data_IF_403105425203
#
_entry.id   IF_403105425203
#
_cell.length_a   1.000
_cell.length_b   1.000
_cell.length_c   1.000
_cell.angle_alpha   90.00
_cell.angle_beta   90.00
_cell.angle_gamma   90.00
#
_symmetry.space_group_name_H-M   'P 1'
#
loop_
_entity.id
_entity.type
_entity.pdbx_description
1 polymer ?
#
# COMPACT_ATOMS: atom_id res chain seq x y z
N UNK A 1 -18.93 -7.29 -0.22
CA UNK A 1 -17.59 -6.76 -0.66
C UNK A 1 -16.62 -7.67 -1.58
N UNK A 2 -16.28 -7.07 -2.59
CA UNK A 2 -15.80 -8.14 -3.60
C UNK A 2 -14.44 -8.37 -2.88
N UNK A 3 -13.52 -9.79 -2.76
CA UNK A 3 -12.04 -9.82 -2.27
C UNK A 3 -10.95 -9.33 -3.06
N UNK A 4 -11.67 -8.69 -4.04
CA UNK A 4 -10.64 -8.06 -5.10
C UNK A 4 -10.63 -6.67 -4.49
N UNK A 5 -11.70 -5.85 -3.85
CA UNK A 5 -11.88 -4.88 -3.25
C UNK A 5 -11.28 -4.67 -1.92
N UNK A 6 -11.17 -5.98 -1.09
CA UNK A 6 -10.30 -5.73 -0.09
C UNK A 6 -9.17 -5.72 0.13
N UNK A 7 -8.39 -6.62 -0.89
CA UNK A 7 -7.28 -6.95 -1.65
C UNK A 7 -6.65 -5.83 -2.10
N UNK A 8 -7.22 -5.04 -3.12
CA UNK A 8 -6.64 -3.85 -3.73
C UNK A 8 -6.83 -2.54 -2.26
N UNK A 9 -7.49 -3.02 -1.70
CA UNK A 9 -7.62 -1.81 -0.10
C UNK A 9 -5.98 -2.19 0.96
N UNK A 10 -6.01 -3.58 1.01
CA UNK A 10 -5.01 -3.69 1.63
C UNK A 10 -3.35 -3.32 1.14
N UNK A 11 -3.22 -4.05 -0.33
CA UNK A 11 -1.87 -3.27 -1.17
C UNK A 11 -2.31 -1.38 -0.99
N UNK A 12 -3.41 -0.88 -0.87
CA UNK A 12 -3.26 0.64 -0.52
C UNK A 12 -2.48 1.01 0.05
N UNK A 13 -3.15 0.47 1.73
CA UNK A 13 -2.72 0.96 3.10
C UNK A 13 -1.07 0.06 3.64
N UNK A 14 -0.89 -0.70 2.91
CA UNK A 14 0.31 -1.20 3.12
C UNK A 14 1.78 -0.32 2.45
N UNK A 15 1.18 0.13 0.96
CA UNK A 15 2.00 1.30 0.06
C UNK A 15 1.82 2.37 0.90
N UNK A 16 1.11 2.93 1.40
CA UNK A 16 0.67 3.92 2.03
C UNK A 16 1.57 4.43 2.98
N UNK A 17 1.23 3.06 4.16
CA UNK A 17 1.95 3.17 4.98
C UNK A 17 3.41 2.93 5.22
N UNK A 18 4.15 2.35 4.03
CA UNK A 18 5.59 2.15 3.39
C UNK A 18 5.84 4.06 3.11
N UNK A 19 4.73 4.70 2.61
CA UNK A 19 5.33 5.85 2.06
C UNK A 19 5.71 6.91 3.41
N UNK A 20 4.59 6.93 4.18
CA UNK A 20 4.86 7.32 5.36
C UNK A 20 5.33 7.37 6.16
N UNK A 21 6.33 5.67 6.10
CA UNK A 21 7.13 6.32 7.12
C UNK A 21 8.35 6.33 6.51
N UNK A 22 8.77 6.10 5.16
CA UNK A 22 9.74 6.45 4.61
C UNK A 22 10.15 8.23 4.14
N UNK A 23 9.17 8.80 4.74
CA UNK A 23 8.73 10.48 4.31
C UNK A 23 9.85 11.18 4.86
N UNK A 24 10.43 10.49 6.10
CA UNK A 24 11.45 11.44 7.35
C UNK A 24 10.59 12.36 8.04
N UNK A 25 9.16 12.58 8.14
CA UNK A 25 8.38 12.86 9.03
C UNK A 25 8.28 12.65 10.18
N UNK A 26 8.61 11.77 10.50
CA UNK A 26 8.91 10.81 11.97
C UNK A 26 10.56 10.94 12.19
N UNK A 27 11.27 11.37 11.74
CA UNK A 27 12.81 11.51 11.89
C UNK A 27 13.02 12.86 12.55
N UNK A 28 11.75 14.10 12.30
CA UNK A 28 12.48 15.08 12.82
C UNK A 28 12.51 15.82 14.65
N UNK A 29 12.14 14.44 15.21
CA UNK A 29 12.51 13.98 16.44
C UNK A 29 13.53 13.59 17.22
N UNK A 30 14.16 13.69 18.22
CA UNK A 30 15.40 12.87 18.74
C UNK A 30 14.99 12.31 19.87
N UNK A 31 13.38 11.96 20.26
CA UNK A 31 13.29 11.25 21.29
C UNK A 31 12.27 10.27 20.94
N UNK A 32 11.36 10.37 19.45
CA UNK A 32 11.30 9.25 19.11
C UNK A 32 11.55 8.88 17.80
N UNK A 33 11.35 7.57 17.21
CA UNK A 33 11.85 7.02 16.19
C UNK A 33 10.66 6.05 15.41
N UNK A 34 10.13 6.13 14.33
CA UNK A 34 9.30 4.50 13.37
C UNK A 34 10.32 3.95 12.62
N UNK A 35 10.08 2.54 13.02
CA UNK A 35 10.77 1.69 12.28
C UNK A 35 9.89 0.10 12.05
N UNK A 36 9.48 0.02 10.81
CA UNK A 36 9.30 -1.02 10.49
C UNK A 36 10.14 -2.34 11.06
N UNK A 37 9.05 -3.25 11.20
CA UNK A 37 9.98 -4.88 11.44
C UNK A 37 9.62 -5.65 10.57
N UNK A 38 10.18 -6.47 9.42
CA UNK A 38 9.36 -6.79 7.78
C UNK A 38 9.37 -8.39 8.69
N UNK A 39 9.77 -8.68 9.62
CA UNK A 39 9.86 -10.05 9.94
C UNK A 39 8.80 -10.87 9.49
N UNK A 40 7.48 -10.18 9.37
CA UNK A 40 6.39 -11.16 8.66
C UNK A 40 5.83 -10.85 6.85
N UNK A 41 7.29 -10.13 6.46
CA UNK A 41 6.84 -10.30 4.48
C UNK A 41 7.37 -11.87 4.07
N UNK A 42 7.89 -12.56 4.11
CA UNK A 42 8.49 -13.78 3.84
C UNK A 42 8.34 -14.54 5.04
N UNK A 43 7.02 -14.72 5.46
CA UNK A 43 6.70 -15.76 6.70
C UNK A 43 6.58 -17.14 6.11
N UNK A 44 7.46 -18.03 6.41
CA UNK A 44 7.30 -19.62 6.43
C UNK A 44 6.54 -20.36 7.33
N UNK A 45 5.27 -21.14 6.95
CA UNK A 45 4.33 -21.50 7.56
C UNK A 45 5.04 -22.89 8.52
N UNK A 46 5.27 -22.73 9.62
CA UNK A 46 5.49 -23.59 10.62
C UNK A 46 4.60 -25.16 10.05
N UNK A 47 5.71 -26.17 9.53
CA UNK A 47 5.61 -27.41 9.37
C UNK A 47 5.91 -28.60 10.52
N UNK A 48 4.87 -29.56 10.72
CA UNK A 48 4.82 -30.45 11.70
C UNK A 48 5.66 -31.63 11.05
N UNK A 49 6.59 -32.47 11.77
CA UNK A 49 7.37 -34.18 11.32
C UNK A 49 6.75 -34.88 10.26
N UNK A 50 5.75 -34.08 9.59
CA UNK A 50 4.83 -34.87 8.39
C UNK A 50 4.87 -34.17 7.50
N UNK A 51 5.13 -32.68 6.98
CA UNK A 51 5.22 -31.55 6.63
C UNK A 51 3.80 -31.23 5.94
N UNK A 52 2.95 -31.09 7.42
CA UNK A 52 1.82 -30.48 7.29
C UNK A 52 2.04 -29.23 8.35
N UNK A 53 0.73 -27.95 8.42
CA UNK A 53 0.79 -26.95 8.73
C UNK A 53 0.90 -27.62 10.78
N UNK A 54 1.88 -27.34 10.86
CA UNK A 54 1.58 -27.18 12.22
C UNK A 54 0.68 -26.75 13.14
N UNK A 55 -0.47 -27.00 13.49
CA UNK A 55 -1.70 -26.44 14.62
C UNK A 55 -1.29 -25.95 15.74
N UNK A 56 -0.29 -26.71 16.33
CA UNK A 56 0.33 -26.26 17.80
C UNK A 56 0.72 -24.73 17.85
N UNK A 57 1.17 -24.06 16.53
CA UNK A 57 1.03 -22.48 16.86
C UNK A 57 0.43 -21.86 16.75
N UNK A 58 -1.27 -22.22 16.39
CA UNK A 58 -2.07 -21.19 16.56
C UNK A 58 -3.06 -22.09 17.72
N UNK A 59 -4.04 -21.14 17.98
CA UNK A 59 -5.52 -21.45 18.89
C UNK A 59 -6.25 -22.18 18.52
N UNK A 60 -7.27 -23.13 19.82
CA UNK A 60 -8.49 -23.66 18.92
C UNK A 60 -8.98 -23.21 17.39
N UNK A 61 -9.10 -22.09 17.67
CA UNK A 61 -10.36 -21.17 16.12
C UNK A 61 -9.48 -21.49 14.96
N UNK A 62 -7.89 -21.50 15.18
CA UNK A 62 -6.84 -21.59 14.26
C UNK A 62 -6.46 -19.92 13.20
N UNK A 63 -7.19 -19.20 13.78
CA UNK A 63 -7.05 -17.70 13.77
C UNK A 63 -5.89 -17.24 14.35
N UNK A 64 -5.83 -17.08 15.74
CA UNK A 64 -5.51 -16.45 16.53
C UNK A 64 -3.68 -17.61 16.47
N UNK A 65 -3.14 -16.88 17.03
CA UNK A 65 -1.66 -17.50 17.34
C UNK A 65 -1.44 -18.25 18.90
N UNK A 66 -1.50 -19.84 19.21
CA UNK A 66 -1.17 -19.57 20.41
C UNK A 66 -0.11 -18.93 21.09
N UNK A 67 0.12 -19.62 22.80
CA UNK A 67 1.40 -18.77 23.39
C UNK A 67 2.32 -19.25 22.17
N UNK A 68 2.68 -20.36 21.81
CA UNK A 68 3.82 -21.10 21.26
C UNK A 68 4.05 -19.87 20.06
N UNK A 69 2.84 -19.58 19.11
CA UNK A 69 2.87 -18.46 18.21
C UNK A 69 3.66 -17.28 18.07
N UNK A 70 2.77 -16.64 19.45
CA UNK A 70 3.25 -15.15 20.11
C UNK A 70 4.90 -15.48 20.72
N UNK A 71 4.89 -16.26 20.96
CA UNK A 71 6.47 -16.59 21.59
C UNK A 71 7.80 -16.25 20.22
N UNK A 72 7.17 -17.11 19.59
CA UNK A 72 8.34 -17.24 18.21
C UNK A 72 8.14 -15.71 17.16
N UNK A 73 6.93 -14.74 17.07
CA UNK A 73 7.03 -13.66 16.74
C UNK A 73 7.23 -12.45 17.45
N UNK A 74 7.29 -12.84 19.09
CA UNK A 74 8.03 -11.87 20.02
C UNK A 74 9.53 -11.98 20.16
N UNK A 75 9.85 -13.02 19.75
CA UNK A 75 11.50 -13.58 19.26
C UNK A 75 11.98 -12.94 18.01
N UNK A 76 10.87 -13.40 16.95
CA UNK A 76 11.09 -12.59 15.93
C UNK A 76 11.84 -10.97 15.61
N UNK A 77 10.61 -10.42 16.32
CA UNK A 77 10.34 -8.64 16.44
C UNK A 77 11.94 -8.59 17.46
N UNK A 78 12.03 -8.99 18.66
CA UNK A 78 12.86 -8.65 19.45
C UNK A 78 14.54 -8.98 18.14
N UNK A 79 14.47 -9.95 17.75
CA UNK A 79 15.70 -10.06 17.16
C UNK A 79 15.73 -8.92 15.59
N UNK A 80 14.16 -8.94 15.40
CA UNK A 80 14.97 -7.60 14.04
C UNK A 80 15.07 -6.44 14.75
N UNK A 81 14.40 -5.86 16.05
CA UNK A 81 14.68 -4.67 16.35
C UNK A 81 16.60 -4.51 16.91
N UNK A 82 17.30 -5.77 16.78
CA UNK A 82 18.69 -5.43 17.17
C UNK A 82 19.16 -5.42 15.57
N UNK A 83 18.77 -5.58 14.80
CA UNK A 83 19.27 -5.08 13.13
C UNK A 83 19.03 -4.03 12.69
N UNK A 84 20.34 -3.46 11.65
CA UNK A 84 20.07 -2.15 11.45
C UNK A 84 18.77 -2.43 10.30
N UNK A 85 18.38 -0.86 10.02
CA UNK A 85 17.45 -0.62 9.52
C UNK A 85 18.06 -1.24 7.89
N UNK A 86 17.35 -1.14 6.88
CA UNK A 86 18.18 -2.30 5.93
C UNK A 86 18.50 -3.48 5.88
N UNK A 87 18.87 -4.03 6.71
CA UNK A 87 19.50 -5.19 6.71
C UNK A 87 18.70 -6.02 8.10
N UNK A 88 17.69 -5.81 8.34
CA UNK A 88 16.05 -6.15 8.85
C UNK A 88 15.63 -7.73 8.46
N UNK A 89 15.86 -8.30 9.00
CA UNK A 89 15.22 -10.13 8.52
C UNK A 89 13.68 -10.16 7.94
N UNK A 90 13.07 -10.46 7.28
CA UNK A 90 12.08 -10.54 6.71
C UNK A 90 10.96 -11.41 6.31
N UNK A 91 12.04 -12.51 6.79
CA UNK A 91 10.82 -13.43 7.16
C UNK A 91 10.89 -13.39 8.98
N UNK A 92 10.11 -15.06 9.58
CA UNK A 92 9.54 -15.28 10.56
C UNK A 92 10.56 -17.15 10.60
N UNK A 93 11.00 -17.87 11.36
CA UNK A 93 11.10 -19.42 11.35
C UNK A 93 10.95 -19.68 12.46
N UNK A 94 9.82 -20.05 12.42
CA UNK A 94 8.67 -20.99 13.83
C UNK A 94 9.40 -22.36 14.15
N UNK A 95 10.31 -22.38 13.75
CA UNK A 95 11.39 -23.22 14.51
C UNK A 95 11.45 -23.77 15.86
N UNK A 96 10.90 -24.02 16.80
CA UNK A 96 10.86 -24.13 18.39
C UNK A 96 12.24 -23.90 18.97
N UNK A 97 12.92 -23.59 19.01
CA UNK A 97 14.44 -23.01 19.67
C UNK A 97 14.97 -21.72 19.95
N UNK A 98 15.03 -21.31 21.55
CA UNK A 98 15.28 -20.24 22.11
C UNK A 98 16.74 -20.10 21.96
N UNK A 99 17.49 -20.75 21.65
CA UNK A 99 18.79 -20.01 20.73
C UNK A 99 19.11 -19.45 20.14
N UNK A 100 17.79 -19.41 18.99
CA UNK A 100 17.55 -17.70 18.11
C UNK A 100 17.27 -16.79 18.39
N UNK A 101 17.38 -16.36 19.82
CA UNK A 101 17.13 -15.05 20.69
C UNK A 101 18.54 -14.41 20.69
N UNK A 102 18.79 -14.00 19.73
CA UNK A 102 19.89 -12.64 19.86
C UNK A 102 20.14 -11.92 21.10
N UNK A 103 21.36 -11.85 21.94
CA UNK A 103 21.57 -10.89 22.80
C UNK A 103 22.34 -9.76 22.05
N UNK A 104 22.01 -8.61 22.86
CA UNK A 104 22.60 -7.06 22.52
C UNK A 104 24.13 -7.17 22.52
N UNK A 105 24.59 -6.59 21.44
CA UNK A 105 25.90 -6.15 21.53
C UNK A 105 26.16 -5.33 22.01
N UNK A 106 27.02 -5.39 22.96
CA UNK A 106 28.06 -4.36 23.84
C UNK A 106 28.59 -3.01 22.51
N UNK A 107 28.79 -3.59 21.71
CA UNK A 107 29.57 -2.36 20.82
C UNK A 107 27.99 -1.51 20.27
N UNK A 108 26.54 -2.05 19.72
CA UNK A 108 25.65 -1.60 19.68
C UNK A 108 24.69 -1.38 20.63
N UNK A 109 24.87 -1.12 21.69
CA UNK A 109 24.29 -1.17 22.97
C UNK A 109 22.46 -0.56 22.69
N UNK A 110 21.98 0.18 21.72
CA UNK A 110 20.81 0.60 21.22
C UNK A 110 20.44 0.03 20.18
N UNK A 111 18.44 -0.21 20.22
CA UNK A 111 17.63 -0.92 19.06
C UNK A 111 18.08 0.16 18.18
N UNK A 112 18.05 -0.38 16.90
CA UNK A 112 18.23 0.16 15.80
C UNK A 112 17.14 0.64 15.07
N UNK A 113 17.65 1.75 14.74
CA UNK A 113 16.74 3.63 14.29
C UNK A 113 17.30 3.65 12.99
N UNK A 114 16.42 4.58 11.90
CA UNK A 114 17.06 5.13 10.93
C UNK A 114 18.17 6.00 11.21
N UNK A 115 18.83 6.48 12.59
CA UNK A 115 19.39 7.23 13.00
C UNK A 115 20.98 6.78 13.00
N UNK A 116 20.70 5.34 14.09
CA UNK A 116 21.71 4.62 14.45
C UNK A 116 22.41 3.81 13.34
N UNK A 117 21.75 3.31 12.26
CA UNK A 117 21.75 2.03 11.29
C UNK A 117 22.31 2.58 10.02
N UNK A 118 22.98 4.05 9.99
CA UNK A 118 23.32 4.50 8.68
C UNK A 118 22.75 4.98 7.75
N UNK A 119 21.41 4.48 8.00
CA UNK A 119 20.00 5.25 6.94
C UNK A 119 20.72 7.01 6.86
N UNK A 120 20.28 7.59 8.30
CA UNK A 120 20.31 9.14 8.33
C UNK A 120 21.43 10.00 8.22
N UNK A 121 22.68 9.04 6.99
CA UNK A 121 23.83 10.20 6.61
C UNK A 121 23.71 9.75 5.01
N UNK A 122 22.91 9.21 4.55
CA UNK A 122 22.36 9.62 2.98
C UNK A 122 22.37 10.97 3.22
N UNK A 123 22.59 12.21 2.81
CA UNK A 123 22.49 13.45 2.57
C UNK A 123 21.32 13.32 1.46
N UNK A 124 20.42 13.22 1.52
CA UNK A 124 18.93 13.20 0.73
C UNK A 124 18.77 14.74 1.09
N UNK A 125 19.30 15.44 0.65
CA UNK A 125 19.06 16.96 -0.06
C UNK A 125 18.45 16.80 -1.11
N UNK A 126 17.28 15.26 -0.57
CA UNK A 126 16.31 15.72 -1.84
C UNK A 126 15.77 16.75 -0.81
N UNK A 127 16.38 17.98 -1.31
CA UNK A 127 14.76 19.13 -1.00
C UNK A 127 13.57 18.43 -1.71
N UNK A 128 12.73 18.84 -0.68
CA UNK A 128 11.04 19.01 -0.86
C UNK A 128 11.00 19.46 -2.24
N UNK A 129 10.84 18.37 -3.43
CA UNK A 129 9.83 18.70 -4.26
C UNK A 129 9.08 17.77 -3.59
N UNK A 130 8.14 18.24 -2.68
CA UNK A 130 6.74 18.41 -2.54
C UNK A 130 6.50 17.65 -3.74
N UNK A 131 5.68 17.00 -4.40
CA UNK A 131 5.16 16.74 -5.60
C UNK A 131 3.54 17.11 -5.56
N UNK A 132 3.56 18.26 -4.36
CA UNK A 132 2.65 19.07 -4.17
C UNK A 132 2.64 19.40 -6.17
N UNK A 133 1.60 18.62 -6.95
CA UNK A 133 0.96 19.05 -8.15
C UNK A 133 0.13 20.72 -7.72
N UNK A 134 0.34 21.27 -8.30
CA UNK A 134 -0.10 22.58 -7.72
C UNK A 134 -1.53 22.99 -7.83
N UNK A 135 -2.03 23.59 -6.23
CA UNK A 135 -3.11 23.24 -6.67
C UNK A 135 -4.21 23.80 -8.04
N UNK A 136 -3.62 24.60 -8.46
CA UNK A 136 -3.57 25.19 -9.77
C UNK A 136 -3.99 24.66 -10.90
N UNK A 137 -3.00 23.22 -11.04
CA UNK A 137 -2.94 21.94 -11.84
C UNK A 137 -4.61 21.23 -11.88
N UNK A 138 -4.88 21.16 -10.66
CA UNK A 138 -6.05 20.60 -9.90
C UNK A 138 -7.13 21.56 -11.23
N UNK A 139 -7.74 22.43 -10.84
CA UNK A 139 -8.61 23.01 -11.27
C UNK A 139 -8.28 22.91 -12.69
N UNK A 140 -7.22 23.65 -13.32
CA UNK A 140 -6.87 23.75 -14.77
C UNK A 140 -7.47 21.96 -15.65
N UNK A 141 -7.43 21.36 -14.93
CA UNK A 141 -7.46 19.47 -14.78
C UNK A 141 -8.91 19.40 -15.26
N UNK A 142 -9.63 19.84 -14.22
CA UNK A 142 -11.14 19.80 -13.94
C UNK A 142 -11.72 20.92 -14.83
N UNK A 143 -11.53 22.37 -15.03
CA UNK A 143 -12.01 22.94 -16.25
C UNK A 143 -11.81 22.32 -17.78
N UNK A 144 -10.44 21.63 -17.79
CA UNK A 144 -10.74 21.45 -19.24
C UNK A 144 -11.43 19.98 -19.31
N UNK A 145 -11.62 19.06 -18.67
CA UNK A 145 -12.32 18.21 -18.87
C UNK A 145 -14.00 18.33 -19.19
N UNK A 146 -14.51 19.33 -17.96
CA UNK A 146 -15.75 19.99 -18.09
C UNK A 146 -15.96 20.53 -19.45
N UNK A 147 -15.13 21.37 -20.39
CA UNK A 147 -14.91 22.21 -21.62
C UNK A 147 -15.02 20.94 -22.77
N UNK A 148 -14.26 19.77 -21.96
CA UNK A 148 -14.26 18.88 -23.43
C UNK A 148 -15.65 18.06 -23.56
N UNK A 149 -16.26 17.76 -22.55
CA UNK A 149 -17.60 16.78 -21.87
C UNK A 149 -18.62 17.86 -22.70
N UNK A 150 -18.65 19.11 -22.73
CA UNK A 150 -19.76 19.91 -22.82
C UNK A 150 -19.83 20.12 -24.35
N UNK A 151 -18.48 20.38 -25.13
CA UNK A 151 -18.28 20.15 -26.18
C UNK A 151 -18.82 18.86 -27.20
N UNK A 152 -18.08 17.69 -26.14
CA UNK A 152 -19.05 16.43 -27.32
C UNK A 152 -20.71 16.53 -27.41
N UNK A 153 -20.85 16.83 -25.92
CA UNK A 153 -22.51 16.77 -25.78
C UNK A 153 -22.83 17.56 -26.52
N UNK A 154 -22.52 18.79 -26.63
CA UNK A 154 -23.25 19.30 -28.03
C UNK A 154 -22.98 19.35 -29.86
N UNK A 155 -21.79 18.38 -29.62
CA UNK A 155 -21.62 18.02 -31.09
C UNK A 155 -22.54 16.42 -31.03
N UNK A 156 -22.92 15.63 -29.94
CA UNK A 156 -24.25 14.74 -30.04
C UNK A 156 -25.53 15.21 -30.41
N UNK A 157 -25.86 15.96 -29.53
CA UNK A 157 -26.84 16.87 -29.60
C UNK A 157 -27.21 17.26 -30.72
N UNK A 158 -26.56 18.07 -31.83
CA UNK A 158 -26.36 18.69 -32.77
C UNK A 158 -26.54 17.80 -33.89
N UNK A 159 -26.03 16.86 -33.66
CA UNK A 159 -25.96 15.46 -34.68
C UNK A 159 -27.52 14.69 -34.42
N UNK A 160 -27.86 14.54 -33.08
CA UNK A 160 -29.03 14.12 -32.89
C UNK A 160 -30.46 15.19 -33.79
N UNK A 161 -30.36 16.50 -33.13
CA UNK A 161 -31.31 16.89 -33.95
C UNK A 161 -31.15 17.32 -35.53
N UNK A 162 -30.18 17.23 -36.09
CA UNK A 162 -29.44 17.43 -37.29
C UNK A 162 -30.78 15.93 -38.01
N UNK A 163 -30.19 14.64 -37.36
CA UNK A 163 -30.73 13.28 -37.79
C UNK A 163 -32.78 13.47 -37.67
N UNK A 164 -32.84 14.34 -36.49
CA UNK A 164 -34.34 13.96 -36.49
C UNK A 164 -34.91 14.83 -37.53
N UNK A 165 -34.66 16.47 -37.91
CA UNK A 165 -35.13 16.80 -38.80
C UNK A 165 -34.52 15.77 -39.98
N UNK A 166 -34.29 15.76 -40.28
CA UNK A 166 -34.26 14.94 -41.92
C UNK A 166 -34.60 13.47 -42.00
N UNK A 167 -35.31 12.90 -40.69
CA UNK A 167 -36.28 11.77 -40.78
C UNK A 167 -37.38 12.56 -40.95
N UNK A 168 -37.95 13.62 -40.27
CA UNK A 168 -39.46 14.53 -40.04
C UNK A 168 -39.20 14.86 -41.75
N UNK A 169 -38.90 15.04 -42.49
CA UNK A 169 -38.65 15.76 -44.11
C UNK A 169 -38.91 14.26 -44.80
N UNK A 170 -38.61 13.68 -44.63
CA UNK A 170 -38.29 12.56 -45.33
C UNK A 170 -39.99 11.95 -45.41
N UNK A 171 -40.25 11.90 -44.13
CA UNK A 171 -41.67 11.60 -43.69
C UNK A 171 -42.52 12.21 -44.51
N UNK A 172 -42.36 13.49 -44.45
CA UNK A 172 -43.29 13.89 -45.24
C UNK A 172 -43.47 14.37 -46.58
N UNK A 173 -42.17 13.97 -46.91
CA UNK A 173 -41.99 14.16 -48.68
C UNK A 173 -42.87 13.09 -49.06
N UNK A 174 -42.64 11.58 -48.40
CA UNK A 174 -43.50 10.45 -48.26
C UNK A 174 -45.09 10.60 -48.49
N UNK A 175 -45.58 11.43 -47.96
CA UNK A 175 -46.98 11.51 -46.97
C UNK A 175 -47.72 12.27 -48.40
N UNK A 176 -46.81 13.44 -48.86
CA UNK A 176 -47.13 14.39 -50.10
C UNK A 176 -47.29 13.26 -51.56
N UNK A 177 -46.27 12.56 -51.94
CA UNK A 177 -46.26 11.91 -52.91
C UNK A 177 -47.44 10.66 -53.16
N UNK A 178 -47.94 10.59 -51.95
CA UNK A 178 -48.90 9.33 -52.24
C UNK A 178 -50.68 9.59 -51.80
N UNK A 179 -50.48 11.32 -52.54
CA UNK A 179 -51.87 11.71 -52.97
C UNK A 179 -52.14 11.99 -54.37
#
# INVERSE_FOLDING_TARGET
LSLLKMLAWLLFLIIFSLQLISSGRYEQREDFAVVIQPFFRNTLLPLDSMGKPDMSFFAADCIHFSVRGYAEMAMALWNNMLEPVGEKQTYNNFTYDRSKLRCPNPEKPFLSTGRNSGFGNSDLSLEETESSVPYWTVIVTAVAGVLVGSLLGWVVSRRRTKKHQRKADTENNIKITSL
#
